data_IF_650507226066
#
_entry.id   IF_650507226066
#
_cell.length_a   1.000
_cell.length_b   1.000
_cell.length_c   1.000
_cell.angle_alpha   90.00
_cell.angle_beta   90.00
_cell.angle_gamma   90.00
#
_symmetry.space_group_name_H-M   'P 1'
#
loop_
_entity.id
_entity.type
_entity.pdbx_description
1 polymer ?
#
# COMPACT_ATOMS: atom_id res chain seq x y z
N UNK A 1 2.08 37.28 -35.00
CA UNK A 1 1.40 35.40 -35.06
C UNK A 1 2.23 34.69 -34.92
N UNK A 2 1.74 33.55 -34.62
CA UNK A 2 2.27 32.33 -34.51
C UNK A 2 4.16 32.52 -33.56
N UNK A 3 4.05 31.65 -32.60
CA UNK A 3 3.41 30.54 -32.32
C UNK A 3 3.35 30.12 -30.87
N UNK A 4 1.56 30.10 -30.44
CA UNK A 4 1.23 29.62 -29.41
C UNK A 4 0.43 28.37 -29.55
N UNK A 5 0.76 27.29 -30.24
CA UNK A 5 0.24 25.91 -30.22
C UNK A 5 1.13 24.93 -29.66
N UNK A 6 0.86 24.64 -28.58
CA UNK A 6 0.55 23.13 -27.80
C UNK A 6 0.43 23.19 -26.18
N UNK A 7 -0.31 23.58 -25.49
CA UNK A 7 -0.16 23.59 -24.35
C UNK A 7 -1.28 22.37 -23.81
N UNK A 8 -0.41 20.94 -23.71
CA UNK A 8 -0.99 19.87 -23.20
C UNK A 8 -0.21 18.47 -22.73
N UNK A 9 0.77 19.20 -22.22
CA UNK A 9 2.18 18.83 -21.52
C UNK A 9 2.00 19.87 -20.22
N UNK A 10 1.80 19.46 -19.02
CA UNK A 10 1.82 20.54 -17.71
C UNK A 10 4.14 20.39 -17.80
N UNK A 11 4.36 21.83 -17.64
CA UNK A 11 5.73 21.87 -17.54
C UNK A 11 5.41 21.84 -15.63
N UNK A 12 6.53 20.76 -15.51
CA UNK A 12 6.74 20.54 -14.07
C UNK A 12 7.93 21.02 -13.82
N UNK A 13 8.31 21.89 -12.59
CA UNK A 13 9.73 22.12 -12.19
C UNK A 13 10.18 21.38 -11.31
N UNK A 14 11.62 21.54 -11.46
CA UNK A 14 13.06 20.63 -11.25
C UNK A 14 12.35 19.76 -9.95
N UNK A 15 12.45 20.91 -8.66
CA UNK A 15 12.18 21.01 -7.55
C UNK A 15 10.62 20.11 -7.37
N UNK A 16 9.49 19.93 -8.40
CA UNK A 16 8.00 19.03 -7.92
C UNK A 16 8.34 17.52 -8.25
N UNK A 17 9.14 17.54 -9.23
CA UNK A 17 10.00 16.01 -9.92
C UNK A 17 11.10 15.49 -9.06
N UNK A 18 11.97 16.16 -7.59
CA UNK A 18 12.81 15.79 -7.53
C UNK A 18 11.91 15.13 -6.03
N UNK A 19 11.27 16.30 -5.99
CA UNK A 19 10.22 15.71 -4.65
C UNK A 19 9.05 14.46 -4.76
N UNK A 20 8.82 14.45 -5.54
CA UNK A 20 8.03 12.99 -6.34
C UNK A 20 8.57 12.02 -6.64
N UNK A 21 9.71 11.99 -6.88
CA UNK A 21 10.96 11.27 -7.05
C UNK A 21 11.16 10.58 -6.03
N UNK A 22 11.43 11.41 -4.68
CA UNK A 22 11.97 11.13 -3.35
C UNK A 22 10.64 10.45 -2.62
N UNK A 23 9.86 11.04 -2.72
CA UNK A 23 8.31 10.64 -2.09
C UNK A 23 8.17 8.64 -2.66
N UNK A 24 8.75 8.60 -4.00
CA UNK A 24 8.31 7.19 -4.58
C UNK A 24 9.14 6.26 -4.31
N UNK A 25 10.54 6.85 -4.00
CA UNK A 25 11.74 6.22 -3.58
C UNK A 25 11.40 5.66 -1.79
N UNK A 26 10.81 6.60 -1.31
CA UNK A 26 10.85 6.39 0.31
C UNK A 26 9.49 5.20 0.48
N UNK A 27 8.42 5.57 -0.22
CA UNK A 27 7.05 4.64 -0.32
C UNK A 27 7.68 3.38 -0.74
N UNK A 28 8.09 3.70 -2.05
CA UNK A 28 8.79 2.25 -2.60
C UNK A 28 9.39 1.13 -1.46
N UNK A 29 10.59 1.92 -0.65
CA UNK A 29 11.38 1.01 0.77
C UNK A 29 10.65 0.96 1.38
N UNK A 30 9.79 1.33 2.01
CA UNK A 30 8.77 0.90 2.87
C UNK A 30 7.91 0.11 2.52
N UNK A 31 7.39 -0.49 1.22
CA UNK A 31 6.68 -1.51 0.57
C UNK A 31 7.45 -2.71 0.86
N UNK A 32 9.09 -2.31 -0.04
CA UNK A 32 9.94 -3.06 -0.07
C UNK A 32 10.43 -3.90 0.86
N UNK A 33 10.64 -3.48 2.17
CA UNK A 33 10.95 -3.60 3.67
C UNK A 33 10.04 -4.37 4.07
N UNK A 34 8.67 -4.58 4.10
CA UNK A 34 7.66 -4.63 4.87
C UNK A 34 7.32 -6.14 3.47
N UNK A 35 8.14 -6.25 2.43
CA UNK A 35 7.16 -7.52 1.56
C UNK A 35 8.84 -8.52 2.14
N UNK A 36 9.88 -8.11 2.30
CA UNK A 36 11.12 -9.16 2.27
C UNK A 36 10.97 -9.21 4.18
N UNK A 37 10.90 -8.90 4.69
CA UNK A 37 10.62 -8.77 6.57
C UNK A 37 9.61 -9.87 6.35
N UNK A 38 8.48 -10.09 5.65
CA UNK A 38 7.59 -11.30 5.51
C UNK A 38 8.23 -12.50 4.98
N UNK A 39 8.83 -12.60 3.42
CA UNK A 39 9.55 -13.47 2.93
C UNK A 39 11.19 -13.77 3.76
N UNK A 40 11.36 -13.18 4.60
CA UNK A 40 12.47 -13.85 5.50
C UNK A 40 11.96 -14.11 6.57
N UNK A 41 10.71 -14.27 7.37
CA UNK A 41 10.24 -14.70 8.48
C UNK A 41 9.47 -16.34 7.59
N UNK A 42 9.61 -17.53 7.62
CA UNK A 42 9.37 -18.85 7.20
C UNK A 42 7.65 -19.19 7.83
N UNK A 43 7.45 -18.45 8.95
CA UNK A 43 6.27 -18.93 9.97
C UNK A 43 5.18 -17.36 9.80
N UNK A 44 5.70 -16.59 8.85
CA UNK A 44 5.16 -15.23 8.65
C UNK A 44 3.70 -16.22 8.02
N UNK A 45 2.45 -15.13 8.63
CA UNK A 45 0.92 -15.77 8.16
C UNK A 45 0.32 -14.06 8.23
N UNK A 46 -0.58 -14.33 7.40
CA UNK A 46 -1.86 -12.72 7.36
C UNK A 46 -3.13 -13.20 8.53
N UNK A 47 -3.03 -14.66 8.95
CA UNK A 47 -4.33 -15.24 9.63
C UNK A 47 -4.15 -14.23 11.14
N UNK A 48 -3.06 -14.02 11.46
CA UNK A 48 -3.60 -13.08 13.42
C UNK A 48 -3.51 -11.75 12.50
N UNK A 49 -3.68 -11.44 11.96
CA UNK A 49 -4.16 -9.55 11.03
C UNK A 49 -5.45 -9.82 10.69
N UNK A 50 -5.50 -10.93 9.76
CA UNK A 50 -8.17 -10.94 9.51
C UNK A 50 -8.44 -11.58 10.53
N UNK A 51 -8.27 -11.93 11.51
CA UNK A 51 -8.47 -12.73 12.37
C UNK A 51 -9.08 -11.13 13.73
N UNK A 52 -8.01 -9.89 13.50
CA UNK A 52 -8.33 -8.76 14.46
C UNK A 52 -8.96 -7.91 13.43
N UNK A 53 -9.25 -8.01 12.48
CA UNK A 53 -10.72 -7.54 11.66
C UNK A 53 -11.68 -7.79 12.48
N UNK A 54 -12.21 -6.23 13.07
CA UNK A 54 -13.99 -6.55 13.89
C UNK A 54 -14.80 -5.83 13.26
N UNK A 55 -14.66 -5.43 11.97
CA UNK A 55 -15.61 -4.67 11.17
C UNK A 55 -16.14 -5.41 10.39
N UNK A 56 -17.54 -5.02 9.29
CA UNK A 56 -18.02 -5.56 8.32
C UNK A 56 -17.31 -7.08 7.68
N UNK A 57 -15.68 -6.78 7.53
CA UNK A 57 -14.89 -7.40 6.85
C UNK A 57 -14.58 -8.57 7.36
N UNK A 58 -15.19 -8.77 8.70
CA UNK A 58 -15.00 -9.84 9.90
C UNK A 58 -15.27 -11.26 9.49
N UNK A 59 -16.20 -11.45 8.73
CA UNK A 59 -16.78 -12.50 8.31
C UNK A 59 -16.15 -13.21 6.99
N UNK A 60 -15.51 -12.22 6.20
CA UNK A 60 -14.84 -12.65 5.28
C UNK A 60 -13.23 -12.74 5.49
N UNK A 61 -12.42 -12.22 6.23
CA UNK A 61 -11.59 -12.30 7.08
C UNK A 61 -11.19 -14.10 8.01
N UNK A 62 -12.96 -14.00 8.56
CA UNK A 62 -12.79 -15.99 9.00
C UNK A 62 -12.75 -16.48 7.93
N UNK A 63 -13.19 -16.44 7.15
CA UNK A 63 -13.90 -17.35 5.86
C UNK A 63 -12.47 -17.79 5.38
N UNK A 64 -11.31 -16.56 5.06
CA UNK A 64 -10.03 -16.63 4.77
C UNK A 64 -9.35 -17.63 5.83
N UNK A 65 -9.20 -17.25 6.64
CA UNK A 65 -8.49 -17.97 7.64
C UNK A 65 -8.88 -19.56 7.93
N UNK A 66 -10.02 -19.79 7.86
CA UNK A 66 -10.90 -20.85 7.87
C UNK A 66 -10.07 -22.08 6.54
N UNK A 67 -9.77 -21.71 5.46
CA UNK A 67 -9.48 -21.93 4.21
C UNK A 67 -8.14 -22.11 3.98
N UNK A 68 -7.55 -23.16 4.33
CA UNK A 68 -5.93 -22.92 4.14
C UNK A 68 -5.25 -22.68 2.80
N UNK A 69 -5.99 -23.03 2.01
CA UNK A 69 -6.17 -22.45 0.49
C UNK A 69 -5.92 -21.30 0.47
N UNK A 70 -6.99 -20.88 0.56
CA UNK A 70 -6.88 -19.31 0.39
C UNK A 70 -6.26 -18.41 0.99
N UNK A 71 -5.78 -18.71 2.11
CA UNK A 71 -4.99 -18.07 3.56
C UNK A 71 -3.35 -18.04 3.03
N UNK A 72 -2.87 -19.50 2.44
CA UNK A 72 -1.81 -19.68 1.70
C UNK A 72 -1.37 -18.51 0.40
N UNK A 73 -2.67 -18.48 -0.44
CA UNK A 73 -2.63 -17.45 -1.55
C UNK A 73 -2.43 -16.20 -1.23
N UNK A 74 -2.88 -16.01 -0.24
CA UNK A 74 -3.63 -14.33 0.75
C UNK A 74 -1.97 -14.43 1.11
N UNK A 75 -1.17 -14.84 1.74
CA UNK A 75 -0.03 -14.77 2.24
C UNK A 75 1.05 -14.74 1.36
N UNK A 76 0.96 -15.65 0.23
CA UNK A 76 2.19 -15.82 -1.00
C UNK A 76 1.58 -13.94 -1.46
N UNK A 77 0.47 -14.06 -1.38
CA UNK A 77 0.20 -12.21 -2.83
C UNK A 77 1.12 -11.29 -1.51
N UNK A 78 0.60 -11.16 -0.12
CA UNK A 78 1.07 -10.10 0.77
C UNK A 78 2.67 -9.67 1.06
N UNK A 79 3.61 -10.84 0.41
CA UNK A 79 5.01 -11.38 0.39
C UNK A 79 5.32 -10.77 -0.68
N UNK A 80 5.30 -11.56 -2.12
CA UNK A 80 5.66 -11.21 -3.16
C UNK A 80 5.04 -10.21 -3.58
N UNK A 81 3.47 -9.39 -3.63
CA UNK A 81 2.92 -8.29 -3.57
C UNK A 81 3.92 -6.94 -3.47
N UNK A 82 3.60 -7.12 -2.00
CA UNK A 82 4.47 -6.28 -1.28
C UNK A 82 6.48 -5.88 -1.90
N UNK A 83 6.88 -7.22 -1.93
CA UNK A 83 8.09 -7.04 -2.29
C UNK A 83 7.96 -6.64 -3.73
N UNK A 84 7.22 -6.77 -4.64
CA UNK A 84 7.26 -6.43 -6.50
C UNK A 84 7.04 -5.05 -7.00
N UNK A 85 6.43 -4.88 -5.74
CA UNK A 85 5.50 -3.16 -6.43
C UNK A 85 6.50 -2.56 -5.65
N UNK A 86 7.29 -2.90 -4.07
CA UNK A 86 8.79 -2.09 -3.70
C UNK A 86 9.72 -2.40 -4.20
N UNK A 87 10.13 -3.00 -5.14
CA UNK A 87 10.93 -2.92 -6.28
C UNK A 87 10.80 -1.94 -7.79
N UNK A 88 9.13 -2.50 -8.29
CA UNK A 88 9.03 -1.66 -9.25
C UNK A 88 8.87 -0.09 -8.50
N UNK A 89 8.78 0.27 -7.53
CA UNK A 89 8.31 2.35 -7.31
C UNK A 89 9.80 2.28 -7.09
N UNK A 90 10.92 1.51 -6.66
CA UNK A 90 12.19 1.91 -6.04
C UNK A 90 13.03 2.03 -7.03
N UNK A 91 12.79 1.17 -8.19
CA UNK A 91 13.36 1.10 -9.68
C UNK A 91 12.81 1.88 -10.71
N UNK A 92 11.73 2.55 -9.98
CA UNK A 92 11.14 3.62 -10.82
C UNK A 92 10.60 2.39 -12.41
N UNK A 93 10.61 1.24 -12.17
CA UNK A 93 10.33 0.38 -13.02
C UNK A 93 8.58 0.17 -13.58
N UNK A 94 7.69 0.39 -14.59
CA UNK A 94 6.42 0.64 -14.27
C UNK A 94 5.99 1.09 -13.23
N UNK A 95 6.28 2.30 -12.88
CA UNK A 95 6.21 3.00 -11.58
C UNK A 95 5.05 3.33 -11.07
N UNK A 96 4.08 3.85 -12.28
CA UNK A 96 2.70 3.91 -12.34
C UNK A 96 1.83 3.39 -12.24
N UNK A 97 1.69 1.96 -12.88
CA UNK A 97 1.33 0.27 -12.38
C UNK A 97 1.23 -0.05 -11.75
N UNK A 98 2.91 0.39 -10.53
CA UNK A 98 3.10 -0.01 -9.44
C UNK A 98 2.82 0.73 -7.91
N UNK A 99 2.23 1.85 -8.29
CA UNK A 99 1.49 2.68 -7.30
C UNK A 99 -0.01 2.74 -7.39
N UNK A 100 -0.52 2.20 -8.16
CA UNK A 100 -2.00 1.86 -8.88
C UNK A 100 -2.19 0.67 -7.87
N UNK A 101 -1.31 -0.35 -8.23
CA UNK A 101 -1.60 -1.63 -7.05
C UNK A 101 -1.15 -1.56 -5.77
N UNK A 102 -0.43 -0.83 -5.62
CA UNK A 102 0.26 -0.88 -4.31
C UNK A 102 -1.08 0.00 -3.66
N UNK A 103 -1.32 1.25 -4.44
CA UNK A 103 -2.81 1.66 -3.64
C UNK A 103 -3.63 1.11 -2.93
N UNK A 104 -4.59 -0.10 -3.91
CA UNK A 104 -4.96 -0.88 -4.05
C UNK A 104 -4.92 -1.78 -2.57
N UNK A 105 -3.67 -1.97 -2.43
CA UNK A 105 -3.24 -3.22 -1.66
C UNK A 105 -3.21 -2.55 -0.34
N UNK A 106 -2.69 -1.20 -0.14
CA UNK A 106 -2.79 -0.25 1.21
C UNK A 106 -4.39 -0.24 1.88
N UNK A 107 -5.16 0.18 0.79
CA UNK A 107 -6.57 0.41 0.64
C UNK A 107 -7.20 -1.09 1.20
N UNK A 108 -6.91 -2.02 0.64
CA UNK A 108 -7.62 -3.51 1.47
C UNK A 108 -6.68 -3.37 2.94
N UNK A 109 -5.33 -3.33 3.39
CA UNK A 109 -5.31 -3.47 4.56
C UNK A 109 -6.17 -2.46 5.28
N UNK A 110 -6.60 -1.10 4.71
CA UNK A 110 -7.33 -0.21 5.85
C UNK A 110 -8.64 -0.72 5.37
N UNK A 111 -9.34 -1.15 4.99
CA UNK A 111 -10.53 -2.09 5.10
C UNK A 111 -10.92 -3.09 6.10
N UNK A 112 -9.32 -3.97 5.95
CA UNK A 112 -9.34 -5.28 6.86
C UNK A 112 -9.32 -4.34 8.86
N UNK A 113 -8.38 -3.21 8.73
CA UNK A 113 -8.06 -2.50 9.80
C UNK A 113 -8.63 -1.12 10.00
N UNK A 114 -10.12 -1.34 10.18
CA UNK A 114 -10.17 1.08 9.81
C UNK A 114 -10.14 1.17 11.05
N UNK A 115 -9.46 2.29 11.58
CA UNK A 115 -9.22 3.25 12.83
C UNK A 115 -10.17 3.66 13.48
N UNK A 116 -11.46 3.17 13.35
CA UNK A 116 -12.80 3.24 14.13
C UNK A 116 -12.93 3.67 15.36
N UNK A 117 -13.45 4.88 15.77
CA UNK A 117 -13.60 4.76 17.46
C UNK A 117 -14.48 3.89 17.94
N UNK A 118 -14.29 3.57 19.05
CA UNK A 118 -14.74 1.58 19.33
C UNK A 118 -14.31 0.75 19.01
N UNK A 119 -13.04 0.39 17.87
CA UNK A 119 -12.45 -1.00 17.86
C UNK A 119 -11.26 -0.56 18.43
N UNK A 120 -11.25 -1.61 19.60
CA UNK A 120 -10.23 -2.10 20.14
C UNK A 120 -9.04 -3.18 19.42
N UNK A 121 -8.01 -3.06 19.18
CA UNK A 121 -7.34 -3.92 18.25
C UNK A 121 -6.00 -4.69 18.65
N UNK A 122 -5.71 -5.96 18.69
CA UNK A 122 -4.95 -7.04 19.80
C UNK A 122 -3.53 -5.95 19.52
N UNK A 123 -2.83 -5.71 18.26
CA UNK A 123 -1.82 -5.30 18.38
C UNK A 123 -2.11 -3.79 18.73
N UNK A 124 -1.06 -3.15 19.77
CA UNK A 124 -1.03 -1.48 19.91
C UNK A 124 -0.48 -0.73 19.03
N UNK A 125 -1.77 0.27 18.73
CA UNK A 125 -1.12 1.21 17.32
C UNK A 125 -0.52 2.19 17.45
N UNK A 126 0.45 1.94 16.68
CA UNK A 126 1.60 2.41 16.16
C UNK A 126 1.46 4.12 16.07
N UNK A 127 0.39 4.89 16.77
CA UNK A 127 -0.14 6.16 16.81
C UNK A 127 -1.33 6.41 17.16
N UNK A 128 -1.84 7.28 17.37
CA UNK A 128 -3.36 8.07 17.85
C UNK A 128 -4.55 8.47 16.56
N UNK A 129 -5.08 7.27 16.12
CA UNK A 129 -5.72 7.51 15.04
C UNK A 129 -6.93 7.20 15.26
N UNK A 130 -7.92 8.13 14.57
CA UNK A 130 -9.55 8.77 14.07
C UNK A 130 -9.79 8.25 13.41
N UNK A 131 -9.56 8.35 12.15
CA UNK A 131 -9.89 7.78 10.88
C UNK A 131 -8.79 7.29 9.48
N UNK A 132 -7.81 8.45 9.74
CA UNK A 132 -6.43 8.03 8.49
C UNK A 132 -5.32 7.08 9.88
N UNK A 133 -5.22 6.14 8.99
CA UNK A 133 -4.14 5.85 9.42
C UNK A 133 -2.70 5.85 8.63
N UNK A 134 -1.60 5.12 8.78
CA UNK A 134 -0.24 5.25 7.73
C UNK A 134 -0.78 4.40 6.42
N UNK A 135 -1.54 3.29 6.40
CA UNK A 135 -2.21 2.62 5.47
C UNK A 135 -2.83 3.92 4.55
N UNK A 136 -3.97 4.06 4.79
CA UNK A 136 -4.83 5.17 4.06
C UNK A 136 -4.01 6.84 3.53
N UNK A 137 -2.78 6.79 4.33
CA UNK A 137 -1.94 7.88 4.02
C UNK A 137 -0.64 7.71 2.78
N UNK A 138 -0.05 6.31 2.57
CA UNK A 138 0.30 6.02 1.84
C UNK A 138 -0.15 5.38 0.16
N UNK A 139 -1.31 4.87 0.99
CA UNK A 139 -2.32 4.76 -0.53
C UNK A 139 -2.58 5.99 -1.38
N UNK A 140 -2.96 7.36 -0.70
CA UNK A 140 -3.23 8.09 -1.38
C UNK A 140 -1.63 9.29 -1.74
N UNK A 141 -0.74 8.99 -1.17
CA UNK A 141 0.76 9.28 -1.44
C UNK A 141 1.13 8.22 -2.90
N UNK A 142 0.77 7.26 -3.20
CA UNK A 142 0.40 6.45 -4.27
C UNK A 142 -0.16 7.08 -5.52
N UNK A 143 -1.48 7.31 -4.97
CA UNK A 143 -2.63 7.71 -6.08
C UNK A 143 -2.07 9.05 -6.82
N UNK A 144 -1.33 9.98 -5.71
CA UNK A 144 -0.69 10.93 -6.37
C UNK A 144 0.83 10.46 -7.18
N UNK A 145 1.59 9.61 -6.57
CA UNK A 145 2.17 8.97 -7.65
C UNK A 145 2.40 8.60 -9.15
N UNK A 146 0.78 8.31 -9.22
CA UNK A 146 0.39 7.29 -10.24
C UNK A 146 -0.43 8.82 -11.06
N UNK A 147 -0.60 9.72 -10.50
CA UNK A 147 -1.23 10.78 -11.85
C UNK A 147 -0.05 11.67 -12.55
N UNK A 148 0.99 11.45 -11.64
CA UNK A 148 2.40 12.00 -12.07
C UNK A 148 3.15 11.27 -13.28
N UNK A 149 4.13 11.99 -14.47
CA UNK A 149 4.74 11.17 -14.92
C UNK A 149 6.06 10.44 -14.69
#
# INVERSE_FOLDING_TARGET
MNDRLNPLAPDYSHYQLVSLSLLRVLVGWHLLYEGMAKLANSNWTSAAYLLDSKWIFSGVAKWIVTNPGLLSFVDTLNMWGLTLIGLSLMFGLMSRWGSIVGACLLVVYYLFHPPLVGLEYSKPPEGSYLLVDKNLVEACALFVLAMFP
#
